data_IF_358881984384
#
_entry.id   IF_358881984384
#
_cell.length_a   1.000
_cell.length_b   1.000
_cell.length_c   1.000
_cell.angle_alpha   90.00
_cell.angle_beta   90.00
_cell.angle_gamma   90.00
#
_symmetry.space_group_name_H-M   'P 1'
#
loop_
_entity.id
_entity.type
_entity.pdbx_description
1 polymer ?
#
# COMPACT_ATOMS: atom_id res chain seq x y z
N UNK A 1 -10.98 3.30 -10.36
CA UNK A 1 -11.06 4.00 -9.25
C UNK A 1 -9.72 3.98 -8.70
N UNK A 2 -9.68 5.19 -8.20
CA UNK A 2 -8.23 5.27 -7.48
C UNK A 2 -7.92 6.63 -5.94
N UNK A 3 -7.48 5.76 -5.38
CA UNK A 3 -7.39 5.99 -4.21
C UNK A 3 -6.33 7.10 -4.46
N UNK A 4 -5.49 8.55 -3.56
CA UNK A 4 -4.64 9.54 -4.01
C UNK A 4 -4.28 9.28 -2.49
N UNK A 5 -2.99 10.04 -2.70
CA UNK A 5 -2.37 10.13 -1.15
C UNK A 5 -1.43 11.46 -1.10
N UNK A 6 -1.90 12.48 -0.38
CA UNK A 6 -0.89 13.50 -1.14
C UNK A 6 -0.30 14.40 0.05
N UNK A 7 0.81 14.45 0.04
CA UNK A 7 1.77 14.85 0.84
C UNK A 7 1.63 16.50 1.28
N UNK A 8 1.35 16.81 2.79
CA UNK A 8 1.13 17.81 3.12
C UNK A 8 2.11 18.82 3.55
N UNK A 9 3.06 18.12 3.41
CA UNK A 9 4.61 18.86 4.80
C UNK A 9 5.04 17.75 5.52
N UNK A 10 4.17 16.96 6.46
CA UNK A 10 4.39 16.03 7.56
C UNK A 10 4.01 15.29 7.39
N UNK A 11 2.85 14.74 6.40
CA UNK A 11 1.66 13.39 6.84
C UNK A 11 1.24 13.23 5.04
N UNK A 12 1.01 12.30 4.98
CA UNK A 12 0.17 11.55 3.69
C UNK A 12 -1.38 11.64 3.95
N UNK A 13 -1.96 12.82 3.22
CA UNK A 13 -3.83 13.09 3.62
C UNK A 13 -4.12 11.61 2.54
N UNK A 14 -4.87 10.98 2.73
CA UNK A 14 -6.02 10.10 2.14
C UNK A 14 -7.26 10.71 0.95
N UNK A 15 -6.77 10.31 -0.14
CA UNK A 15 -8.28 10.85 -1.18
C UNK A 15 -8.80 9.61 -1.61
N UNK A 16 -10.15 9.74 -2.02
CA UNK A 16 -10.78 8.88 -2.73
C UNK A 16 -11.70 9.42 -3.57
N UNK A 17 -11.78 8.89 -5.05
CA UNK A 17 -13.05 9.54 -5.70
C UNK A 17 -12.65 11.14 -6.14
N UNK A 18 -11.44 11.50 -6.46
CA UNK A 18 -11.10 12.90 -6.33
C UNK A 18 -11.32 13.70 -5.38
N UNK A 19 -11.94 13.24 -4.10
CA UNK A 19 -11.88 14.06 -2.46
C UNK A 19 -10.84 12.93 -2.16
N UNK A 20 -10.66 14.20 -0.48
CA UNK A 20 -10.60 13.70 0.40
C UNK A 20 -11.41 12.80 1.29
N UNK A 21 -10.57 12.06 2.21
CA UNK A 21 -11.49 11.13 2.19
C UNK A 21 -11.68 11.82 4.16
N UNK A 22 -12.63 11.64 4.52
CA UNK A 22 -12.84 12.22 6.41
C UNK A 22 -13.09 11.19 6.87
N UNK A 23 -12.56 10.88 7.91
CA UNK A 23 -12.91 10.49 9.13
C UNK A 23 -14.50 10.48 10.04
N UNK A 24 -15.49 10.09 9.61
CA UNK A 24 -16.80 10.15 10.11
C UNK A 24 -16.95 10.25 11.37
N UNK A 25 -16.09 9.91 12.47
CA UNK A 25 -16.10 10.06 14.00
C UNK A 25 -15.62 11.65 14.03
N UNK A 26 -14.78 11.79 13.60
CA UNK A 26 -13.52 13.45 14.19
C UNK A 26 -13.84 14.08 12.95
N UNK A 27 -14.38 13.81 12.20
CA UNK A 27 -14.56 15.15 10.87
C UNK A 27 -13.30 15.74 10.41
N UNK A 28 -12.27 15.11 10.54
CA UNK A 28 -10.74 15.05 10.33
C UNK A 28 -10.62 14.52 9.31
N UNK A 29 -9.87 14.88 8.68
CA UNK A 29 -9.05 14.05 7.06
C UNK A 29 -8.42 12.79 7.72
N UNK A 30 -8.35 12.00 6.79
CA UNK A 30 -8.01 9.90 7.35
C UNK A 30 -6.17 10.86 6.59
N UNK A 31 -5.40 10.98 7.95
CA UNK A 31 -3.86 11.15 7.58
C UNK A 31 -2.69 9.92 8.13
N UNK A 32 -1.63 9.71 6.80
CA UNK A 32 -0.85 8.66 7.68
C UNK A 32 0.38 9.36 7.52
N UNK A 33 1.90 8.51 8.41
CA UNK A 33 3.26 8.71 8.21
C UNK A 33 3.34 8.45 6.79
N UNK A 34 3.42 7.42 6.72
CA UNK A 34 4.07 6.28 5.41
C UNK A 34 2.76 5.55 4.74
N UNK A 35 2.76 5.45 3.68
CA UNK A 35 2.15 4.86 2.39
C UNK A 35 3.02 3.44 2.38
N UNK A 36 2.87 2.50 2.15
CA UNK A 36 3.17 0.83 1.64
C UNK A 36 2.23 0.44 0.70
N UNK A 37 3.20 0.46 -0.74
CA UNK A 37 1.86 -0.36 -1.26
C UNK A 37 2.65 -1.64 -1.84
N UNK A 38 2.18 -2.60 -1.95
CA UNK A 38 2.13 -4.19 -2.13
C UNK A 38 1.13 -4.36 -3.49
N UNK A 39 2.46 -4.81 -4.23
CA UNK A 39 2.14 -5.00 -5.85
C UNK A 39 2.20 -6.83 -5.78
N UNK A 40 1.04 -7.51 -5.72
CA UNK A 40 0.97 -8.53 -6.15
C UNK A 40 -0.19 -8.96 -7.18
N UNK A 41 -0.24 -10.60 -7.51
CA UNK A 41 -1.42 -10.92 -8.11
C UNK A 41 -2.79 -11.33 -7.86
N UNK A 42 -3.80 -10.44 -8.21
CA UNK A 42 -4.97 -10.02 -7.79
C UNK A 42 -6.05 -10.66 -9.04
N UNK A 43 -6.90 -11.90 -8.70
CA UNK A 43 -7.33 -12.70 -9.98
C UNK A 43 -9.11 -13.10 -9.65
N UNK A 44 -9.94 -13.31 -10.56
CA UNK A 44 -10.54 -14.05 -10.30
C UNK A 44 -10.33 -15.00 -9.67
N UNK A 45 -11.40 -15.40 -8.42
CA UNK A 45 -10.97 -17.32 -8.56
C UNK A 45 -11.34 -17.99 -9.58
N UNK A 46 -10.76 -18.92 -10.19
CA UNK A 46 -11.13 -19.87 -11.19
C UNK A 46 -12.27 -20.59 -10.33
N UNK A 47 -13.51 -20.80 -11.28
CA UNK A 47 -14.37 -21.52 -11.48
C UNK A 47 -15.67 -20.73 -10.23
N UNK A 48 -15.35 -19.41 -9.56
CA UNK A 48 -16.28 -18.57 -8.80
C UNK A 48 -17.02 -17.70 -9.81
N UNK A 49 -18.25 -17.88 -9.80
CA UNK A 49 -19.38 -17.40 -10.77
C UNK A 49 -19.76 -16.37 -10.06
N UNK A 50 -19.32 -15.83 -8.37
CA UNK A 50 -19.76 -14.70 -8.02
C UNK A 50 -18.32 -13.66 -8.32
N UNK A 51 -17.20 -14.34 -8.89
CA UNK A 51 -16.35 -12.98 -9.21
C UNK A 51 -15.25 -12.64 -8.07
N UNK A 52 -15.35 -13.45 -7.03
CA UNK A 52 -14.55 -13.04 -6.43
C UNK A 52 -13.26 -12.97 -6.69
N UNK A 53 -12.99 -12.45 -5.40
CA UNK A 53 -10.69 -11.82 -6.08
C UNK A 53 -9.90 -12.77 -5.15
N UNK A 54 -8.98 -13.34 -5.35
CA UNK A 54 -7.54 -13.67 -4.22
C UNK A 54 -6.70 -12.44 -4.77
N UNK A 55 -5.72 -12.54 -3.90
CA UNK A 55 -4.67 -11.76 -4.10
C UNK A 55 -3.55 -12.84 -3.67
N UNK A 56 -2.29 -12.86 -4.21
CA UNK A 56 -1.48 -13.90 -3.66
C UNK A 56 -0.49 -13.36 -2.82
N UNK A 57 -1.36 -13.67 -1.44
CA UNK A 57 -0.34 -12.27 -0.29
C UNK A 57 1.04 -13.13 0.28
N UNK A 58 0.64 -14.67 0.25
CA UNK A 58 1.97 -15.40 1.02
C UNK A 58 2.97 -15.40 -0.96
N UNK A 59 4.25 -15.38 0.12
CA UNK A 59 5.44 -15.52 -1.04
C UNK A 59 6.17 -14.12 -0.88
N UNK A 60 6.20 -13.56 -2.22
CA UNK A 60 7.36 -12.41 -2.74
C UNK A 60 7.12 -11.65 -3.60
N UNK A 61 7.14 -10.31 -3.72
CA UNK A 61 6.89 -9.41 -4.71
C UNK A 61 7.57 -7.67 -4.64
N UNK A 62 7.43 -7.35 -5.83
CA UNK A 62 7.72 -5.76 -5.57
C UNK A 62 6.72 -4.60 -5.35
N UNK A 63 7.28 -3.29 -4.43
CA UNK A 63 6.26 -2.46 -4.05
C UNK A 63 6.66 -1.25 -4.24
N UNK A 64 6.13 -0.37 -3.48
CA UNK A 64 6.73 0.93 -2.98
C UNK A 64 6.77 1.12 -1.59
N UNK A 65 7.69 2.11 -0.74
CA UNK A 65 7.24 3.12 0.42
C UNK A 65 7.31 4.07 0.08
N UNK A 66 6.21 5.32 0.61
CA UNK A 66 6.52 6.90 0.51
C UNK A 66 6.56 6.90 2.07
N UNK A 67 7.71 7.87 2.60
CA UNK A 67 7.86 8.58 3.70
C UNK A 67 8.74 9.83 3.41
N UNK A 68 7.61 10.87 4.17
CA UNK A 68 8.92 11.94 4.76
C UNK A 68 8.90 13.06 3.13
N UNK A 69 7.46 12.54 2.61
CA UNK A 69 7.95 13.12 0.89
C UNK A 69 8.39 12.62 -0.02
N UNK A 70 9.22 11.36 0.38
CA UNK A 70 9.97 10.76 -0.73
C UNK A 70 9.29 9.45 -1.02
N UNK A 71 9.67 8.98 -2.22
CA UNK A 71 9.10 7.27 -2.49
C UNK A 71 10.16 6.56 -2.89
N UNK A 72 10.53 5.63 -3.03
CA UNK A 72 11.23 4.52 -3.32
C UNK A 72 10.55 2.72 -3.47
N UNK A 73 11.41 1.92 -4.52
CA UNK A 73 10.92 1.56 -4.81
C UNK A 73 11.25 -0.19 -3.33
N UNK A 74 10.23 -0.86 -3.17
CA UNK A 74 11.14 -1.92 -2.30
C UNK A 74 10.59 -3.05 -2.60
N UNK A 75 10.80 -4.33 -2.01
CA UNK A 75 10.60 -5.59 -2.32
C UNK A 75 9.72 -5.77 -0.68
N UNK A 76 9.03 -6.75 -0.49
CA UNK A 76 8.24 -7.76 0.18
C UNK A 76 7.99 -9.07 0.10
N UNK A 77 7.98 -9.92 1.34
CA UNK A 77 8.21 -11.08 1.33
C UNK A 77 6.46 -11.40 2.56
N UNK A 78 6.09 -12.67 2.85
CA UNK A 78 5.40 -13.15 3.59
C UNK A 78 5.56 -14.89 3.38
N UNK A 79 6.18 -15.49 4.54
CA UNK A 79 6.12 -17.00 4.51
C UNK A 79 4.87 -17.57 4.77
N UNK A 80 3.62 -17.00 5.59
CA UNK A 80 2.54 -17.75 5.67
C UNK A 80 1.90 -16.98 5.68
N UNK A 81 0.28 -17.22 5.76
CA UNK A 81 -0.83 -16.91 6.26
C UNK A 81 -1.04 -15.78 7.65
N UNK A 82 0.10 -16.59 8.40
CA UNK A 82 0.15 -16.13 10.27
C UNK A 82 1.43 -15.24 10.42
N UNK A 83 2.47 -14.86 9.26
CA UNK A 83 3.27 -14.49 9.41
C UNK A 83 3.25 -12.92 8.61
N UNK A 84 3.93 -11.91 9.35
CA UNK A 84 3.75 -10.42 8.80
C UNK A 84 4.54 -10.32 7.53
N UNK A 85 4.64 -9.74 7.04
CA UNK A 85 5.09 -9.25 5.86
C UNK A 85 6.72 -8.57 6.10
N UNK A 86 7.75 -8.77 5.49
CA UNK A 86 8.97 -8.36 5.55
C UNK A 86 8.75 -7.63 4.64
N UNK A 87 9.52 -6.29 4.65
CA UNK A 87 9.98 -5.36 3.52
C UNK A 87 11.01 -4.94 3.84
N UNK A 88 12.22 -4.89 2.74
CA UNK A 88 13.34 -4.25 2.23
C UNK A 88 13.47 -3.50 1.22
N UNK A 89 14.69 -2.79 1.07
CA UNK A 89 14.77 -1.78 0.32
C UNK A 89 15.62 -2.48 -1.03
N UNK A 90 15.46 -1.83 -2.23
CA UNK A 90 16.12 -2.55 -3.35
C UNK A 90 17.33 -3.47 -3.21
N UNK A 91 18.16 -2.87 -2.38
CA UNK A 91 19.79 -3.71 -1.70
C UNK A 91 19.64 -4.72 -1.11
N UNK A 92 18.40 -4.81 -0.59
CA UNK A 92 17.83 -6.13 0.31
C UNK A 92 18.60 -5.66 1.92
N UNK A 93 18.10 -4.69 1.89
CA UNK A 93 18.65 -4.43 3.63
C UNK A 93 17.19 -3.91 4.37
N UNK A 94 16.82 -4.37 5.67
CA UNK A 94 15.29 -3.76 5.81
C UNK A 94 14.99 -2.40 5.60
N UNK A 95 14.19 -2.21 5.02
CA UNK A 95 12.74 -1.07 5.48
C UNK A 95 13.25 -0.48 6.37
N UNK A 96 13.42 0.41 7.06
CA UNK A 96 13.56 1.15 7.93
C UNK A 96 12.17 2.89 7.49
N UNK A 97 11.38 2.51 8.66
CA UNK A 97 10.19 3.59 9.02
C UNK A 97 10.51 4.56 10.04
N UNK A 98 10.13 5.39 9.31
CA UNK A 98 9.63 6.60 10.88
C UNK A 98 8.57 5.84 11.14
N UNK A 99 8.70 6.65 12.75
CA UNK A 99 7.34 6.36 13.69
C UNK A 99 6.15 7.29 13.19
N UNK A 100 4.85 6.55 13.37
CA UNK A 100 3.69 6.83 12.76
C UNK A 100 2.56 5.66 12.56
N UNK A 101 1.47 6.57 11.82
CA UNK A 101 0.50 5.23 11.07
C UNK A 101 1.10 4.99 9.84
N UNK A 102 0.95 3.93 9.09
CA UNK A 102 1.29 3.13 8.09
C UNK A 102 -0.02 3.23 7.59
N UNK A 103 -0.41 3.10 6.01
CA UNK A 103 -1.41 2.94 4.90
C UNK A 103 -0.77 1.70 4.45
N UNK A 104 -1.54 0.59 4.32
CA UNK A 104 -1.00 -0.69 3.37
C UNK A 104 -1.85 -0.19 2.31
N UNK A 105 -1.41 -0.20 0.79
CA UNK A 105 -2.13 -0.23 -0.67
C UNK A 105 -1.97 -2.27 -0.67
N UNK A 106 -3.03 -2.81 -1.31
CA UNK A 106 -3.01 -4.11 -2.17
C UNK A 106 -2.94 -3.50 -3.15
N UNK A 107 -2.29 -3.91 -3.86
CA UNK A 107 -2.44 -3.65 -5.55
C UNK A 107 -2.10 -4.64 -6.57
N UNK A 108 -3.05 -4.99 -7.70
CA UNK A 108 -2.56 -5.79 -8.89
C UNK A 108 -0.88 -5.58 -10.13
N UNK A 109 -0.35 -6.63 -10.04
CA UNK A 109 0.54 -5.87 -10.41
C UNK A 109 0.80 -5.24 -11.97
N UNK A 110 -0.66 -5.98 -12.81
CA UNK A 110 -1.13 -5.54 -13.78
C UNK A 110 -1.06 -3.38 -13.64
N UNK A 111 -1.40 -3.19 -12.30
CA UNK A 111 -1.61 -1.63 -12.33
C UNK A 111 -0.36 -1.02 -11.88
N UNK A 112 -0.46 0.43 -12.33
CA UNK A 112 0.67 1.40 -12.00
C UNK A 112 0.31 2.40 -10.57
N UNK A 113 1.44 2.12 -10.22
CA UNK A 113 1.72 3.58 -9.07
C UNK A 113 2.33 4.59 -10.01
N UNK A 114 1.49 6.14 -9.59
CA UNK A 114 2.02 7.10 -10.30
C UNK A 114 2.25 8.26 -9.63
N UNK A 115 3.53 9.22 -9.14
CA UNK A 115 4.07 10.05 -7.96
C UNK A 115 5.05 11.09 -8.68
N UNK A 116 5.33 12.02 -7.94
CA UNK A 116 6.18 13.40 -8.44
C UNK A 116 6.98 13.35 -6.93
#
# INVERSE_FOLDING_TARGET
>A
MTGTFTFDGERYLRGQFGKEQIDGTTGEPLACDTVIVIKTYCQNIPGDESLRRRCDLVGEGSGYAFSGGSGSEIRWSKKSDSEFFVLENSDGSALTLSPGKIWICVMDTSRSVVYE
#
